data_IF_246617918879
#
_entry.id   IF_246617918879
#
_cell.length_a   1.000
_cell.length_b   1.000
_cell.length_c   1.000
_cell.angle_alpha   90.00
_cell.angle_beta   90.00
_cell.angle_gamma   90.00
#
_symmetry.space_group_name_H-M   'P 1'
#
loop_
_entity.id
_entity.type
_entity.pdbx_description
1 polymer ?
#
# COMPACT_ATOMS: atom_id res chain seq x y z
N UNK A 1 18.45 5.11 -21.07
CA UNK A 1 17.27 6.46 -21.06
C UNK A 1 16.64 6.21 -22.27
N UNK A 2 15.92 6.31 -22.08
CA UNK A 2 14.41 6.86 -23.14
C UNK A 2 13.95 7.69 -24.11
N UNK A 3 14.80 8.64 -23.16
CA UNK A 3 14.03 9.89 -24.21
C UNK A 3 12.84 10.56 -23.77
N UNK A 4 12.02 10.00 -23.00
CA UNK A 4 10.75 10.65 -22.78
C UNK A 4 10.56 11.42 -21.72
N UNK A 5 9.73 12.54 -21.86
CA UNK A 5 9.60 13.83 -20.80
C UNK A 5 10.04 13.39 -19.17
N UNK A 6 9.99 14.18 -18.43
CA UNK A 6 10.53 13.80 -16.95
C UNK A 6 10.62 15.17 -16.78
N UNK A 7 9.31 15.50 -15.30
CA UNK A 7 9.25 16.30 -14.81
C UNK A 7 9.68 16.16 -12.97
N UNK A 8 10.07 17.25 -12.64
CA UNK A 8 10.68 16.91 -11.46
C UNK A 8 9.53 18.11 -10.44
N UNK A 9 9.15 17.60 -9.64
CA UNK A 9 8.07 18.41 -8.82
C UNK A 9 7.96 18.12 -7.49
N UNK A 10 7.82 19.41 -7.06
CA UNK A 10 7.55 19.80 -5.21
C UNK A 10 6.77 20.31 -4.76
N UNK A 11 6.25 19.82 -3.47
CA UNK A 11 5.15 20.28 -2.61
C UNK A 11 5.27 20.17 -1.46
N UNK A 12 6.02 20.02 -0.67
CA UNK A 12 6.96 19.87 0.93
C UNK A 12 6.31 18.11 0.77
N UNK A 13 5.53 17.93 2.35
CA UNK A 13 5.28 16.65 2.66
C UNK A 13 3.91 16.09 1.33
N UNK A 14 3.28 16.68 0.50
CA UNK A 14 2.53 16.18 -0.66
C UNK A 14 3.68 15.77 -1.85
N UNK A 15 4.55 15.95 -1.87
CA UNK A 15 5.35 16.07 -3.25
C UNK A 15 4.84 14.38 -4.08
N UNK A 16 4.44 13.12 -3.32
CA UNK A 16 4.51 12.05 -3.77
C UNK A 16 2.94 12.39 -4.39
N UNK A 17 1.82 12.84 -4.24
CA UNK A 17 0.76 12.54 -4.42
C UNK A 17 0.45 14.19 -5.34
N UNK A 18 1.32 15.00 -5.51
CA UNK A 18 0.87 15.83 -6.42
C UNK A 18 2.05 15.13 -7.66
N UNK A 19 2.90 14.58 -7.43
CA UNK A 19 3.13 13.60 -8.92
C UNK A 19 2.08 12.79 -9.75
N UNK A 20 1.34 12.45 -8.48
CA UNK A 20 0.47 11.12 -8.97
C UNK A 20 -0.58 12.15 -9.73
N UNK A 21 -1.30 13.04 -9.11
CA UNK A 21 -2.07 14.12 -9.92
C UNK A 21 -1.51 14.73 -11.16
N UNK A 22 -0.24 14.82 -11.49
CA UNK A 22 0.15 15.63 -13.11
C UNK A 22 0.30 14.04 -14.01
N UNK A 23 0.50 12.96 -13.00
CA UNK A 23 0.07 11.70 -13.93
C UNK A 23 -1.19 11.11 -14.21
N UNK A 24 -1.87 11.79 -13.63
CA UNK A 24 -3.50 10.99 -13.51
C UNK A 24 -3.93 12.14 -15.30
N UNK A 25 -3.48 13.37 -14.63
CA UNK A 25 -3.52 14.51 -15.57
C UNK A 25 -3.22 14.26 -16.88
N UNK A 26 -1.85 13.85 -17.00
CA UNK A 26 -1.66 13.40 -18.74
C UNK A 26 -2.18 11.98 -19.20
N UNK A 27 -2.99 11.50 -17.97
CA UNK A 27 -3.72 9.87 -18.76
C UNK A 27 -4.93 10.77 -19.50
N UNK A 28 -5.57 11.42 -18.96
CA UNK A 28 -7.22 11.91 -18.15
C UNK A 28 -6.95 12.90 -20.01
N UNK A 29 -6.30 13.52 -19.37
CA UNK A 29 -6.18 14.78 -21.16
C UNK A 29 -5.80 13.84 -22.42
N UNK A 30 -5.46 12.98 -22.43
CA UNK A 30 -5.34 11.34 -23.32
C UNK A 30 -4.16 11.67 -24.50
N UNK A 31 -2.96 12.81 -23.48
CA UNK A 31 -2.04 13.11 -23.66
C UNK A 31 -0.95 11.89 -23.67
N UNK A 32 -1.06 11.01 -22.57
CA UNK A 32 -0.16 9.57 -22.34
C UNK A 32 -1.40 8.47 -22.09
N UNK A 33 -0.90 7.20 -22.69
CA UNK A 33 -1.55 6.00 -22.04
C UNK A 33 -0.75 5.47 -21.22
N UNK A 34 0.06 5.50 -21.05
CA UNK A 34 1.28 5.27 -19.26
C UNK A 34 2.07 6.02 -19.14
N UNK A 35 1.87 6.13 -17.77
CA UNK A 35 2.80 7.26 -17.21
C UNK A 35 3.52 6.76 -15.76
N UNK A 36 4.88 7.31 -15.01
CA UNK A 36 4.87 6.66 -14.09
C UNK A 36 5.23 8.18 -13.15
N UNK A 37 4.39 7.56 -12.00
CA UNK A 37 4.69 8.84 -10.85
C UNK A 37 5.54 8.06 -9.87
N UNK A 38 6.72 9.16 -9.76
CA UNK A 38 7.66 8.48 -8.78
C UNK A 38 8.34 9.46 -8.07
N UNK A 39 8.31 8.58 -6.35
CA UNK A 39 8.42 9.70 -5.19
C UNK A 39 9.99 8.95 -4.19
N UNK A 40 10.39 9.41 -3.84
CA UNK A 40 11.31 9.01 -3.12
C UNK A 40 11.83 10.05 -2.05
N UNK A 41 12.52 10.00 -1.32
CA UNK A 41 13.42 10.82 -0.22
C UNK A 41 14.81 10.47 0.73
N UNK A 42 15.80 11.25 0.88
CA UNK A 42 16.74 10.46 1.69
C UNK A 42 16.56 12.06 2.24
N UNK A 43 16.90 11.32 3.93
CA UNK A 43 16.52 12.64 4.81
C UNK A 43 17.70 12.48 6.18
N UNK A 44 18.20 13.37 6.67
CA UNK A 44 18.93 13.33 7.65
C UNK A 44 18.41 12.96 9.19
N UNK A 45 18.86 12.41 10.14
CA UNK A 45 18.43 12.08 11.19
C UNK A 45 17.59 13.25 12.41
N UNK A 46 16.68 13.06 13.19
CA UNK A 46 16.40 14.20 13.49
C UNK A 46 15.07 15.34 13.36
N UNK A 47 15.14 16.56 13.41
CA UNK A 47 14.07 17.20 13.07
C UNK A 47 14.73 17.71 11.96
N UNK A 48 13.58 18.29 11.17
CA UNK A 48 14.36 18.79 9.76
C UNK A 48 14.63 20.42 9.96
N UNK A 49 15.62 20.96 9.10
CA UNK A 49 16.09 21.94 9.42
C UNK A 49 16.02 22.97 8.23
N UNK A 50 16.08 24.27 7.92
CA UNK A 50 16.29 25.22 7.10
C UNK A 50 18.18 24.87 6.68
N UNK A 51 17.93 24.67 5.27
CA UNK A 51 19.53 24.66 4.46
C UNK A 51 19.51 26.26 3.77
N UNK A 52 18.22 26.68 3.58
CA UNK A 52 19.01 28.19 2.44
C UNK A 52 18.22 29.32 3.41
N UNK A 53 19.02 30.21 4.18
CA UNK A 53 18.75 31.01 4.80
C UNK A 53 18.96 32.26 4.34
N UNK A 54 19.40 32.71 2.77
CA UNK A 54 19.43 33.81 2.01
C UNK A 54 18.78 33.88 1.43
N UNK A 55 17.37 33.95 1.56
CA UNK A 55 16.11 34.05 0.79
C UNK A 55 14.97 33.60 1.91
N UNK A 56 13.78 34.13 1.24
CA UNK A 56 12.33 34.02 2.54
C UNK A 56 11.91 32.48 2.20
N UNK A 57 12.02 32.17 3.55
CA UNK A 57 11.55 30.96 3.83
C UNK A 57 10.32 30.37 3.96
N UNK A 58 9.80 29.31 3.03
CA UNK A 58 8.33 29.28 2.44
C UNK A 58 7.32 29.34 3.73
N UNK A 59 8.11 28.66 4.85
CA UNK A 59 6.93 29.13 5.99
C UNK A 59 6.81 29.97 6.79
N UNK A 60 7.35 31.28 6.32
CA UNK A 60 7.59 32.55 7.41
C UNK A 60 6.78 32.79 7.97
N UNK A 61 5.32 33.26 6.82
CA UNK A 61 3.94 33.83 7.44
C UNK A 61 3.64 32.49 8.46
N UNK A 62 3.29 31.16 8.07
CA UNK A 62 2.65 30.33 8.74
C UNK A 62 3.76 30.16 10.31
N UNK A 63 5.01 30.67 10.52
CA UNK A 63 5.37 30.79 11.53
C UNK A 63 5.29 31.58 12.80
N UNK A 64 4.95 32.89 11.40
CA UNK A 64 4.71 34.40 11.92
C UNK A 64 3.77 34.32 12.96
N UNK A 65 2.86 33.62 11.83
CA UNK A 65 1.38 33.81 12.54
C UNK A 65 1.13 32.52 13.83
N UNK A 66 1.73 32.13 14.16
CA UNK A 66 1.92 30.77 14.99
C UNK A 66 2.58 31.64 16.61
N UNK A 67 3.66 32.54 16.16
CA UNK A 67 4.33 32.96 17.03
C UNK A 67 3.87 34.25 17.36
N UNK A 68 2.76 34.73 16.71
CA UNK A 68 2.39 35.94 17.13
C UNK A 68 0.93 35.62 18.07
N UNK A 69 0.24 34.05 17.49
CA UNK A 69 -0.73 33.64 18.56
C UNK A 69 -0.29 33.15 19.89
N UNK A 70 0.35 32.39 19.83
CA UNK A 70 0.99 31.55 20.60
C UNK A 70 2.73 31.21 21.25
N UNK A 71 3.21 32.31 20.85
CA UNK A 71 4.81 32.23 21.05
C UNK A 71 5.59 30.75 20.30
N UNK A 72 6.46 30.83 20.17
CA UNK A 72 7.89 29.75 19.85
C UNK A 72 8.56 29.74 21.45
N UNK A 73 8.55 28.49 21.07
CA UNK A 73 9.91 27.79 22.50
C UNK A 73 10.50 27.01 21.91
N UNK A 74 11.84 26.23 22.31
CA UNK A 74 13.06 25.32 22.23
C UNK A 74 12.71 23.88 21.46
N UNK A 75 10.85 23.59 21.18
CA UNK A 75 10.50 22.10 20.46
C UNK A 75 10.81 22.29 19.20
N UNK A 76 10.66 21.29 18.08
CA UNK A 76 10.79 21.70 17.18
C UNK A 76 9.29 22.45 15.90
N UNK A 77 9.55 23.42 15.33
CA UNK A 77 8.79 24.44 14.66
C UNK A 77 7.37 23.22 14.45
N UNK A 78 7.68 22.42 13.70
CA UNK A 78 6.50 21.46 12.92
C UNK A 78 5.39 21.14 14.38
N UNK A 79 6.49 20.32 15.26
CA UNK A 79 5.47 19.65 16.49
C UNK A 79 4.83 21.29 16.83
N UNK A 80 5.07 22.44 17.27
CA UNK A 80 4.72 23.36 17.42
C UNK A 80 3.48 23.71 16.50
N UNK A 81 3.49 23.41 15.21
CA UNK A 81 2.41 24.07 14.55
C UNK A 81 1.01 22.97 14.86
N UNK A 82 1.23 21.95 14.69
CA UNK A 82 0.42 20.73 15.08
C UNK A 82 -0.22 20.87 16.45
N UNK A 83 0.91 20.60 17.57
CA UNK A 83 0.52 20.28 18.64
C UNK A 83 -0.22 21.71 19.41
N UNK A 84 -0.13 22.77 18.86
CA UNK A 84 -1.11 23.97 19.05
C UNK A 84 -2.34 24.03 17.68
N UNK A 85 -2.55 23.40 16.99
CA UNK A 85 -3.53 22.88 16.54
C UNK A 85 -4.79 21.88 17.09
N UNK A 86 -4.00 20.85 17.99
CA UNK A 86 -4.56 19.90 18.93
C UNK A 86 -5.09 20.82 19.77
N UNK A 87 -3.89 21.65 20.64
CA UNK A 87 -4.42 22.64 21.92
C UNK A 87 -6.16 23.01 21.43
N UNK A 88 -5.87 24.59 20.27
CA UNK A 88 -7.02 25.00 19.94
C UNK A 88 -8.15 23.85 20.05
N UNK A 89 -8.37 22.39 19.18
CA UNK A 89 -9.42 21.45 19.40
C UNK A 89 -9.85 20.83 20.82
N UNK A 90 -8.76 21.04 21.68
CA UNK A 90 -9.00 20.61 23.16
C UNK A 90 -9.63 22.11 23.94
N UNK A 91 -9.52 23.18 23.41
CA UNK A 91 -10.31 24.43 24.13
C UNK A 91 -11.62 24.64 23.74
N UNK A 92 -11.60 23.84 22.14
CA UNK A 92 -12.70 24.63 21.37
C UNK A 92 -14.05 23.17 22.05
N UNK A 93 -13.22 22.24 22.05
CA UNK A 93 -13.96 21.18 22.02
C UNK A 93 -14.14 20.21 22.75
N UNK A 94 -13.32 20.45 23.72
CA UNK A 94 -13.21 19.42 24.99
C UNK A 94 -12.39 18.50 24.96
N UNK A 95 -11.88 17.95 23.70
CA UNK A 95 -10.95 16.91 23.29
C UNK A 95 -9.90 16.54 23.99
N UNK A 96 -9.43 15.44 24.49
CA UNK A 96 -8.55 15.18 25.80
C UNK A 96 -7.28 14.60 24.92
N UNK A 97 -6.46 14.97 25.76
CA UNK A 97 -5.14 14.26 25.53
C UNK A 97 -4.80 12.99 25.04
N UNK A 98 -5.79 12.05 25.99
CA UNK A 98 -6.15 10.58 25.37
C UNK A 98 -6.44 10.27 24.02
N UNK A 99 -7.14 10.96 23.48
CA UNK A 99 -7.76 10.60 22.30
C UNK A 99 -6.54 10.85 21.37
N UNK A 100 -5.70 12.36 21.47
CA UNK A 100 -4.12 12.19 20.90
C UNK A 100 -3.12 10.44 20.87
N UNK A 101 -3.24 10.56 21.97
CA UNK A 101 -2.49 9.33 22.10
C UNK A 101 -3.48 7.97 21.75
N UNK A 102 -4.51 7.84 21.82
CA UNK A 102 -5.05 6.88 21.12
C UNK A 102 -4.93 6.42 19.67
N UNK A 103 -4.70 7.28 19.31
CA UNK A 103 -4.43 7.72 17.42
C UNK A 103 -3.42 7.06 17.09
N UNK A 104 -1.81 7.47 17.74
CA UNK A 104 -1.05 6.71 17.94
C UNK A 104 -1.13 5.12 18.40
N UNK A 105 -2.22 4.75 19.60
CA UNK A 105 -2.05 3.38 19.40
C UNK A 105 -2.25 2.72 18.45
N UNK A 106 -3.56 3.12 17.78
CA UNK A 106 -3.92 2.75 16.89
C UNK A 106 -2.73 2.56 15.59
N UNK A 107 -2.17 3.46 15.28
CA UNK A 107 -0.89 3.20 13.99
C UNK A 107 -0.30 2.53 14.62
N UNK A 108 0.57 2.25 15.64
CA UNK A 108 1.53 0.95 16.14
C UNK A 108 1.12 -0.12 16.13
N UNK A 109 -0.28 -0.44 16.37
CA UNK A 109 -1.07 -1.39 16.49
C UNK A 109 -1.27 -1.66 14.97
N UNK A 110 -1.44 -1.39 14.17
CA UNK A 110 -1.50 -1.79 12.74
C UNK A 110 -0.70 -2.14 12.27
N UNK A 111 0.88 -1.26 12.21
CA UNK A 111 2.35 -1.05 11.93
C UNK A 111 2.88 -2.45 12.02
N UNK A 112 2.20 -3.38 12.73
CA UNK A 112 3.03 -4.87 13.37
C UNK A 112 2.64 -5.56 11.90
N UNK A 113 1.69 -5.76 11.29
CA UNK A 113 1.50 -6.19 10.23
C UNK A 113 1.93 -5.76 8.59
N UNK A 114 2.76 -4.74 9.15
CA UNK A 114 2.97 -3.71 7.73
C UNK A 114 4.61 -4.14 7.50
N UNK A 115 5.59 -4.95 6.66
CA UNK A 115 6.40 -5.09 6.79
C UNK A 115 7.15 -3.92 6.41
N UNK A 116 7.20 -3.26 5.68
CA UNK A 116 7.07 -1.92 5.19
C UNK A 116 7.51 -0.29 5.78
N UNK A 117 7.04 -1.21 7.51
CA UNK A 117 7.42 -0.13 8.33
C UNK A 117 8.02 -0.18 8.96
N UNK A 118 8.87 1.18 9.64
CA UNK A 118 9.95 1.47 9.59
C UNK A 118 9.91 1.10 11.60
N UNK A 119 8.69 1.10 12.04
CA UNK A 119 8.54 0.60 13.59
C UNK A 119 7.32 -0.39 13.27
N UNK A 120 7.38 -1.51 13.48
CA UNK A 120 6.76 -2.23 13.71
C UNK A 120 6.34 -2.97 15.16
N UNK A 121 6.71 -2.62 16.41
CA UNK A 121 6.79 -2.80 17.90
C UNK A 121 5.55 -2.04 18.30
N UNK A 122 4.45 -2.87 18.65
CA UNK A 122 2.93 -2.72 19.62
C UNK A 122 3.38 -1.75 20.66
N UNK A 123 3.01 -0.76 20.98
CA UNK A 123 2.86 -0.05 22.38
C UNK A 123 1.51 0.08 23.34
N UNK A 124 2.01 -0.43 24.47
CA UNK A 124 0.32 -0.05 25.38
C UNK A 124 -0.12 1.32 25.33
N UNK A 125 -1.00 1.91 25.69
CA UNK A 125 -1.17 3.16 25.49
C UNK A 125 -0.70 4.29 26.50
N UNK A 126 -0.17 3.54 27.80
CA UNK A 126 0.10 4.29 28.97
C UNK A 126 1.50 4.62 28.37
N UNK A 127 2.30 3.17 27.81
CA UNK A 127 3.96 3.51 27.30
C UNK A 127 3.72 4.77 26.48
N UNK A 128 2.52 4.92 25.94
CA UNK A 128 2.99 6.08 24.49
C UNK A 128 2.73 7.48 25.13
N UNK A 129 1.53 7.42 26.47
CA UNK A 129 1.62 8.86 27.07
C UNK A 129 2.67 8.95 28.26
N UNK A 130 3.63 8.50 28.57
CA UNK A 130 3.93 8.09 29.59
C UNK A 130 5.59 8.78 28.43
N UNK A 131 5.59 8.05 27.51
CA UNK A 131 7.11 8.51 26.02
C UNK A 131 7.49 10.14 26.29
N UNK A 132 8.40 10.71 26.31
CA UNK A 132 9.18 11.66 26.27
C UNK A 132 8.12 12.60 25.69
N UNK A 133 7.27 14.03 26.28
CA UNK A 133 7.26 15.15 25.38
C UNK A 133 7.45 15.89 24.61
N UNK A 134 7.25 15.90 23.55
CA UNK A 134 7.65 17.01 22.74
C UNK A 134 6.79 18.05 22.47
N UNK A 135 6.09 18.39 22.17
CA UNK A 135 5.38 19.46 22.84
C UNK A 135 3.61 19.81 22.61
N UNK A 136 3.00 20.49 23.50
CA UNK A 136 1.44 20.29 23.82
C UNK A 136 1.33 18.93 24.56
N UNK A 137 0.16 18.45 23.61
CA UNK A 137 -0.23 17.05 24.26
C UNK A 137 0.73 16.12 23.20
N UNK A 138 0.97 16.60 22.61
CA UNK A 138 2.36 15.21 21.60
C UNK A 138 3.30 14.83 22.19
N UNK A 139 3.61 13.24 22.37
CA UNK A 139 4.49 13.03 22.86
C UNK A 139 5.57 11.96 21.55
N UNK A 140 6.64 11.67 22.20
CA UNK A 140 7.45 11.22 20.80
C UNK A 140 7.39 9.92 20.01
N UNK A 141 6.00 9.02 20.96
CA UNK A 141 5.06 7.91 20.13
C UNK A 141 4.23 8.35 19.16
N UNK A 142 3.77 10.43 19.22
CA UNK A 142 2.36 10.70 18.64
C UNK A 142 3.69 11.43 17.65
N UNK A 143 4.55 11.13 17.07
CA UNK A 143 5.52 11.84 15.99
C UNK A 143 5.62 11.22 14.88
N UNK A 144 5.88 11.29 13.67
CA UNK A 144 6.24 10.73 12.99
C UNK A 144 7.66 10.41 12.68
N UNK A 145 8.96 9.76 12.53
CA UNK A 145 10.10 9.46 11.99
C UNK A 145 10.45 10.14 11.07
N UNK A 146 11.65 10.39 10.87
CA UNK A 146 12.29 10.71 9.40
C UNK A 146 12.98 9.31 8.90
N UNK A 147 12.72 8.97 7.73
CA UNK A 147 13.02 7.69 7.22
C UNK A 147 13.60 8.41 5.61
N UNK A 148 14.24 7.14 5.10
CA UNK A 148 14.48 6.79 3.90
C UNK A 148 13.15 6.07 2.92
N UNK A 149 13.30 6.16 1.92
CA UNK A 149 12.23 5.36 1.02
C UNK A 149 11.68 5.98 -0.62
N UNK A 150 11.08 4.93 -0.99
CA UNK A 150 10.51 5.21 -2.12
C UNK A 150 9.32 4.82 -2.73
N UNK A 151 8.70 5.36 -3.33
CA UNK A 151 7.56 4.30 -4.10
C UNK A 151 6.83 4.88 -5.27
N UNK A 152 6.33 4.09 -5.78
CA UNK A 152 5.93 4.40 -7.80
C UNK A 152 4.69 3.58 -7.82
N UNK A 153 3.87 4.77 -8.37
CA UNK A 153 2.09 3.98 -9.24
C UNK A 153 2.76 4.43 -10.95
N UNK A 154 1.94 3.52 -11.78
CA UNK A 154 1.85 3.56 -13.16
C UNK A 154 0.37 3.86 -13.14
N UNK A 155 0.39 4.44 -14.07
CA UNK A 155 -1.03 5.22 -14.50
C UNK A 155 -1.08 4.63 -15.77
N UNK A 156 -2.38 4.61 -16.18
CA UNK A 156 -2.53 3.62 -17.46
C UNK A 156 -4.07 4.28 -17.67
N UNK A 157 -4.74 4.39 -19.53
CA UNK A 157 -5.63 4.23 -19.79
C UNK A 157 -5.90 3.77 -20.00
N UNK A 158 -7.60 3.49 -19.86
CA UNK A 158 -8.63 2.24 -20.02
C UNK A 158 -8.11 1.31 -21.26
N UNK A 159 -8.14 2.30 -22.74
CA UNK A 159 -7.59 1.17 -23.20
C UNK A 159 -6.10 0.70 -23.34
N UNK A 160 -5.06 1.08 -22.58
CA UNK A 160 -3.70 0.71 -22.68
C UNK A 160 -4.52 -0.66 -21.69
N UNK A 161 -4.96 -0.11 -20.48
CA UNK A 161 -5.83 -1.52 -19.91
C UNK A 161 -6.02 -2.69 -20.32
N UNK A 162 -6.81 -2.65 -20.71
CA UNK A 162 -7.42 -3.15 -22.19
C UNK A 162 -6.41 -4.32 -23.26
N UNK A 163 -5.63 -3.42 -23.64
CA UNK A 163 -5.05 -3.72 -24.38
C UNK A 163 -3.76 -4.91 -24.08
N UNK A 164 -3.52 -4.52 -22.82
CA UNK A 164 -2.58 -5.39 -22.34
C UNK A 164 -2.99 -6.62 -20.96
N UNK A 165 -4.46 -6.14 -20.74
CA UNK A 165 -5.20 -7.58 -20.18
C UNK A 165 -4.76 -7.17 -18.66
N UNK A 166 -4.85 -6.35 -18.15
CA UNK A 166 -4.54 -5.79 -16.42
C UNK A 166 -5.58 -5.21 -16.09
N UNK A 167 -6.98 -5.69 -16.23
CA UNK A 167 -8.30 -5.31 -15.97
C UNK A 167 -8.27 -5.91 -14.64
N UNK A 168 -7.56 -6.89 -14.14
CA UNK A 168 -7.57 -7.64 -12.58
C UNK A 168 -7.02 -7.06 -11.99
N UNK A 169 -5.89 -5.95 -11.93
CA UNK A 169 -4.92 -5.11 -11.08
C UNK A 169 -5.03 -3.85 -11.36
N UNK A 170 -6.28 -3.36 -12.34
CA UNK A 170 -6.69 -2.16 -12.39
C UNK A 170 -7.36 -1.35 -11.33
N UNK A 171 -6.87 -0.28 -10.59
CA UNK A 171 -7.41 0.20 -9.80
C UNK A 171 -7.84 1.81 -9.96
N UNK A 172 -9.02 2.29 -10.51
CA UNK A 172 -9.23 3.54 -10.58
C UNK A 172 -9.38 4.81 -9.81
N UNK A 173 -9.01 5.46 -10.20
CA UNK A 173 -8.70 7.01 -9.52
C UNK A 173 -10.12 8.02 -10.35
N UNK A 174 -10.88 7.57 -8.89
CA UNK A 174 -12.45 8.06 -9.47
C UNK A 174 -12.70 9.47 -9.28
N UNK A 175 -11.58 10.14 -8.70
CA UNK A 175 -11.19 11.65 -8.81
C UNK A 175 -10.09 11.95 -8.02
N UNK A 176 -9.39 13.06 -8.52
CA UNK A 176 -8.02 13.45 -7.13
C UNK A 176 -8.88 15.21 -7.26
N UNK A 177 -8.43 15.57 -6.06
CA UNK A 177 -8.77 17.17 -5.87
C UNK A 177 -7.12 17.36 -4.91
N UNK A 178 -7.10 18.99 -5.29
CA UNK A 178 -5.61 19.88 -4.82
C UNK A 178 -6.31 21.06 -4.03
N UNK A 179 -5.79 21.66 -3.27
CA UNK A 179 -6.12 22.58 -2.82
C UNK A 179 -4.89 23.55 -2.00
N UNK A 180 -4.86 24.49 -2.12
CA UNK A 180 -3.68 25.33 -1.18
C UNK A 180 -3.75 26.25 -0.71
N UNK A 181 -3.73 26.59 0.40
CA UNK A 181 -3.72 27.36 0.78
C UNK A 181 -4.87 29.01 0.48
N UNK A 182 -5.80 28.79 1.70
CA UNK A 182 -6.79 29.90 1.58
C UNK A 182 -6.36 31.30 2.60
N UNK A 183 -7.31 32.16 2.16
CA UNK A 183 -6.88 33.39 3.27
C UNK A 183 -7.22 32.85 4.77
N UNK A 184 -8.38 32.13 5.10
CA UNK A 184 -8.31 31.89 6.20
C UNK A 184 -7.36 30.98 6.47
N UNK A 185 -6.00 30.77 6.13
CA UNK A 185 -4.94 29.82 7.18
C UNK A 185 -4.43 31.40 7.48
N UNK A 186 -4.26 32.53 7.15
CA UNK A 186 -3.74 33.35 8.07
C UNK A 186 -5.06 34.70 8.54
N UNK A 187 -6.15 34.90 7.78
CA UNK A 187 -6.69 35.79 8.42
C UNK A 187 -7.36 35.59 10.18
N UNK A 188 -8.00 33.96 9.95
CA UNK A 188 -9.12 33.68 10.99
C UNK A 188 -8.32 33.12 12.51
N UNK A 189 -6.93 33.98 12.43
CA UNK A 189 -6.21 33.21 14.11
C UNK A 189 -6.53 32.06 14.35
N UNK A 190 -6.63 30.80 13.81
CA UNK A 190 -6.80 29.69 14.30
C UNK A 190 -5.32 28.72 13.84
N UNK A 191 -4.83 28.26 14.71
CA UNK A 191 -3.65 27.18 14.62
C UNK A 191 -4.37 25.71 13.65
N UNK A 192 -5.55 25.83 14.03
CA UNK A 192 -6.49 24.42 12.86
C UNK A 192 -5.99 24.44 11.52
N UNK A 193 -6.28 25.97 11.22
CA UNK A 193 -6.48 26.27 9.61
C UNK A 193 -4.94 26.53 9.34
N UNK A 194 -4.39 27.07 9.98
CA UNK A 194 -2.66 27.21 9.60
C UNK A 194 -1.96 26.29 9.25
N UNK A 195 -2.50 24.97 10.12
CA UNK A 195 -2.22 23.31 9.41
C UNK A 195 -2.79 22.82 8.11
N UNK A 196 -3.86 23.91 7.76
CA UNK A 196 -4.71 23.37 6.79
C UNK A 196 -5.77 22.64 6.74
N UNK A 197 -6.70 22.62 7.83
CA UNK A 197 -8.01 22.23 7.93
C UNK A 197 -9.24 22.49 7.02
N UNK A 198 -9.08 23.69 6.29
CA UNK A 198 -9.58 24.03 5.43
C UNK A 198 -9.76 23.97 4.37
N UNK A 199 -8.01 23.56 3.90
CA UNK A 199 -7.72 23.16 2.68
C UNK A 199 -8.08 22.15 2.66
N UNK A 200 -7.90 21.05 3.27
CA UNK A 200 -8.34 19.26 3.18
C UNK A 200 -9.68 19.55 2.92
N UNK A 201 -10.32 20.31 3.92
CA UNK A 201 -12.05 20.36 3.82
C UNK A 201 -12.64 20.93 2.21
N UNK A 202 -11.69 21.91 1.56
CA UNK A 202 -12.32 22.69 0.53
C UNK A 202 -11.60 21.18 -0.56
N UNK A 203 -10.56 20.72 -0.36
CA UNK A 203 -10.08 19.60 -1.20
C UNK A 203 -11.14 18.21 -1.38
N UNK A 204 -11.75 17.85 -0.09
CA UNK A 204 -12.40 16.43 0.28
C UNK A 204 -14.19 17.08 -0.32
N UNK A 205 -14.87 18.31 -0.41
CA UNK A 205 -15.66 18.52 -0.53
C UNK A 205 -15.58 18.98 -2.12
N UNK A 206 -14.85 19.02 -2.65
CA UNK A 206 -14.33 19.05 -4.54
C UNK A 206 -14.54 17.71 -4.80
N UNK A 207 -13.88 16.68 -3.82
CA UNK A 207 -13.64 15.60 -4.70
C UNK A 207 -15.04 14.44 -4.40
N UNK A 208 -15.96 14.94 -3.08
CA UNK A 208 -16.90 14.31 -2.99
C UNK A 208 -18.05 15.10 -3.68
N UNK A 209 -18.40 16.32 -4.67
CA UNK A 209 -19.15 16.79 -5.01
C UNK A 209 -18.63 16.53 -6.71
N UNK A 210 -18.17 16.12 -7.23
CA UNK A 210 -17.27 15.63 -8.36
C UNK A 210 -17.25 13.77 -8.58
N UNK A 211 -17.36 13.07 -7.53
CA UNK A 211 -17.40 11.79 -7.69
C UNK A 211 -18.69 11.42 -7.40
N UNK A 212 -19.99 12.19 -6.50
CA UNK A 212 -20.87 11.86 -6.08
C UNK A 212 -20.76 10.69 -4.39
N UNK A 213 -19.99 11.02 -4.64
CA UNK A 213 -19.01 9.45 -3.47
C UNK A 213 -19.48 10.08 -2.02
N UNK A 214 -20.22 9.72 -0.96
CA UNK A 214 -19.93 10.56 0.36
C UNK A 214 -19.24 9.53 1.25
N UNK A 215 -18.49 10.51 2.26
CA UNK A 215 -17.81 10.47 2.68
C UNK A 215 -17.94 8.67 3.86
N UNK A 216 -19.31 8.48 4.15
CA UNK A 216 -19.46 7.40 4.54
C UNK A 216 -19.81 5.95 3.69
N UNK A 217 -19.25 6.12 2.47
CA UNK A 217 -19.45 5.17 1.31
C UNK A 217 -17.66 4.43 0.90
N UNK A 218 -16.91 5.75 2.57
CA UNK A 218 -15.49 5.03 2.53
C UNK A 218 -14.80 3.94 3.38
N UNK A 219 -14.43 2.59 2.82
CA UNK A 219 -14.12 1.99 3.96
C UNK A 219 -13.04 1.52 4.96
N UNK A 220 -11.54 2.51 3.61
CA UNK A 220 -10.39 2.58 4.07
C UNK A 220 -10.01 3.98 3.60
N UNK A 221 -8.89 3.92 4.60
CA UNK A 221 -8.35 5.71 4.43
C UNK A 221 -7.24 5.75 4.55
N UNK A 222 -6.06 6.11 4.07
CA UNK A 222 -4.24 6.29 4.44
C UNK A 222 -4.72 8.19 4.18
N UNK A 223 -4.54 8.78 5.19
CA UNK A 223 -4.64 9.93 5.64
C UNK A 223 -2.86 10.27 6.26
N UNK A 224 -2.80 11.73 6.95
CA UNK A 224 -1.53 12.41 7.02
C UNK A 224 -1.36 12.58 8.00
N UNK A 225 -0.92 11.62 8.91
CA UNK A 225 -1.06 11.23 10.36
C UNK A 225 0.73 11.93 10.74
N UNK A 226 1.10 12.88 10.12
CA UNK A 226 2.54 13.45 10.48
C UNK A 226 2.66 13.58 12.34
N UNK A 227 1.56 14.32 12.45
CA UNK A 227 1.02 14.03 13.80
C UNK A 227 -0.20 13.57 14.73
N UNK A 228 -0.27 12.92 15.46
CA UNK A 228 -1.55 12.11 16.22
C UNK A 228 -2.91 13.46 15.99
N UNK A 229 -2.74 14.84 16.52
CA UNK A 229 -3.28 16.07 16.58
C UNK A 229 -3.66 16.23 14.91
N UNK A 230 -2.68 15.90 13.68
CA UNK A 230 -2.89 16.26 12.74
C UNK A 230 -3.98 15.24 12.25
N UNK A 231 -3.96 13.55 12.53
CA UNK A 231 -4.87 13.02 12.06
C UNK A 231 -6.18 13.11 12.91
N UNK A 232 -6.12 13.31 14.03
CA UNK A 232 -7.60 13.79 14.38
C UNK A 232 -8.66 15.05 13.81
N UNK A 233 -7.44 16.13 13.72
CA UNK A 233 -8.13 17.32 13.03
C UNK A 233 -8.99 17.26 11.51
N UNK A 234 -8.10 15.81 10.86
CA UNK A 234 -8.20 15.46 9.48
C UNK A 234 -9.51 14.75 9.05
N UNK A 235 -9.61 13.76 10.86
CA UNK A 235 -11.50 13.33 10.38
C UNK A 235 -12.45 14.21 10.39
N UNK A 236 -12.57 15.10 10.67
CA UNK A 236 -13.57 15.91 10.77
C UNK A 236 -13.97 16.97 9.20
N UNK A 237 -12.08 17.29 9.04
CA UNK A 237 -12.21 17.85 7.64
C UNK A 237 -12.32 17.05 6.76
N UNK A 238 -12.30 15.46 6.63
CA UNK A 238 -12.45 15.13 5.66
C UNK A 238 -13.87 14.23 5.89
N UNK A 239 -14.99 15.26 6.74
CA UNK A 239 -15.87 14.62 7.11
C UNK A 239 -16.63 13.13 7.53
N UNK A 240 -15.65 12.18 7.71
CA UNK A 240 -15.51 11.09 8.50
C UNK A 240 -16.49 11.41 9.68
N UNK A 241 -16.34 12.40 10.46
CA UNK A 241 -17.26 12.60 11.23
C UNK A 241 -17.28 14.26 11.50
N UNK A 242 -18.92 14.61 11.98
CA UNK A 242 -18.90 15.87 12.47
C UNK A 242 -17.53 17.00 13.33
N UNK A 243 -17.79 17.97 12.80
CA UNK A 243 -16.93 18.99 13.71
C UNK A 243 -16.76 19.03 14.92
N UNK A 244 -15.81 18.62 16.27
CA UNK A 244 -15.57 18.79 17.20
C UNK A 244 -16.08 17.15 18.02
N UNK A 245 -16.33 16.14 17.07
CA UNK A 245 -16.46 14.54 17.38
C UNK A 245 -15.73 13.74 17.12
N UNK A 246 -14.34 14.17 16.49
CA UNK A 246 -13.26 13.63 16.40
C UNK A 246 -12.90 12.54 17.39
N UNK A 247 -13.10 12.89 18.61
CA UNK A 247 -13.26 11.99 20.58
C UNK A 247 -13.81 10.72 20.23
N UNK A 248 -14.89 11.26 19.97
CA UNK A 248 -16.11 10.18 19.91
C UNK A 248 -16.09 8.91 19.22
N UNK A 249 -15.52 9.52 18.01
CA UNK A 249 -14.92 8.49 16.94
C UNK A 249 -14.11 7.72 17.01
N UNK A 250 -13.00 8.14 18.03
CA UNK A 250 -12.04 7.46 18.05
C UNK A 250 -12.60 6.64 19.78
N UNK A 251 -13.10 7.12 20.72
CA UNK A 251 -13.20 6.50 21.39
C UNK A 251 -14.92 5.28 21.34
N UNK A 252 -15.13 4.99 20.41
CA UNK A 252 -16.01 3.95 19.64
C UNK A 252 -14.98 2.76 19.05
N UNK A 253 -13.89 2.93 18.70
CA UNK A 253 -13.33 2.61 17.87
C UNK A 253 -13.26 2.45 16.25
N UNK A 254 -13.96 3.39 15.22
CA UNK A 254 -14.99 3.59 14.37
C UNK A 254 -13.37 4.02 13.55
N UNK A 255 -12.33 4.42 13.45
CA UNK A 255 -11.34 4.23 12.88
C UNK A 255 -10.34 3.39 13.14
N UNK A 256 -11.00 2.05 13.46
CA UNK A 256 -9.51 0.59 13.11
C UNK A 256 -10.64 -0.55 12.96
N UNK A 257 -9.57 -1.74 12.51
CA UNK A 257 -10.83 -2.62 12.19
C UNK A 257 -11.58 -2.93 12.93
N UNK A 258 -12.64 -3.59 12.54
CA UNK A 258 -14.16 -3.60 13.02
C UNK A 258 -15.06 -2.58 13.61
N UNK A 259 -14.66 -0.93 13.02
CA UNK A 259 -15.17 -0.09 13.15
C UNK A 259 -16.05 0.64 12.07
N UNK A 260 -16.06 1.49 12.05
CA UNK A 260 -16.75 2.35 10.39
C UNK A 260 -15.86 2.89 9.14
N UNK A 261 -14.31 2.61 9.67
CA UNK A 261 -13.54 3.36 8.76
C UNK A 261 -12.00 2.63 9.38
N UNK A 262 -11.33 1.76 8.33
CA UNK A 262 -10.20 1.45 8.60
C UNK A 262 -9.06 2.70 8.16
N UNK A 263 -8.52 3.52 9.37
CA UNK A 263 -7.74 4.25 8.72
C UNK A 263 -6.12 3.78 9.52
N UNK A 264 -5.56 4.11 8.40
CA UNK A 264 -4.27 3.70 8.22
C UNK A 264 -3.62 2.44 8.31
N UNK A 265 -4.13 1.71 7.46
CA UNK A 265 -3.58 -0.07 7.91
C UNK A 265 -2.90 0.19 7.85
N UNK A 266 -1.28 0.82 7.25
CA UNK A 266 -0.63 0.59 6.84
C UNK A 266 0.63 0.88 8.27
N UNK A 267 -0.07 1.82 9.33
CA UNK A 267 0.48 1.97 10.27
C UNK A 267 0.60 3.86 10.18
N UNK A 268 0.43 4.20 9.47
CA UNK A 268 0.42 5.65 8.89
C UNK A 268 1.92 6.19 9.05
N UNK A 269 2.53 7.88 9.03
CA UNK A 269 2.96 8.41 9.26
C UNK A 269 4.25 7.98 10.57
N UNK A 270 3.15 7.59 11.75
CA UNK A 270 3.30 7.70 12.65
C UNK A 270 4.65 6.86 13.14
N UNK A 271 3.90 5.30 12.44
CA UNK A 271 5.43 4.22 12.54
C UNK A 271 5.62 4.01 11.36
N UNK A 272 5.48 3.65 10.06
CA UNK A 272 5.99 4.06 9.07
C UNK A 272 7.06 5.11 8.68
N UNK A 273 7.11 6.15 9.22
CA UNK A 273 7.83 6.60 8.94
C UNK A 273 7.28 7.80 7.43
N UNK A 274 8.18 8.73 7.66
CA UNK A 274 7.74 9.58 6.48
C UNK A 274 8.96 9.98 5.43
N UNK A 275 9.19 9.67 4.50
CA UNK A 275 9.95 9.84 3.54
C UNK A 275 9.11 10.88 2.92
N UNK A 276 9.44 12.49 2.75
CA UNK A 276 8.27 13.26 2.15
C UNK A 276 8.12 13.00 0.39
N UNK A 277 8.91 12.40 -0.27
CA UNK A 277 8.71 12.84 -1.77
C UNK A 277 7.90 11.58 -1.99
N UNK A 278 8.19 10.39 -1.12
CA UNK A 278 7.31 8.80 -1.02
C UNK A 278 6.04 9.20 -0.56
N UNK A 279 5.82 9.36 0.80
CA UNK A 279 4.53 9.66 1.25
C UNK A 279 3.56 9.42 0.51
N UNK A 280 2.78 9.90 -0.45
CA UNK A 280 1.90 10.25 -1.16
C UNK A 280 1.76 8.60 -2.12
N UNK A 281 3.22 8.21 -2.52
CA UNK A 281 2.61 7.14 -3.39
C UNK A 281 2.97 5.95 -2.31
N UNK A 282 3.14 6.01 -1.44
CA UNK A 282 2.83 5.05 -0.27
C UNK A 282 1.73 4.96 -0.19
N UNK A 283 0.85 5.87 0.39
CA UNK A 283 -0.28 5.76 0.63
C UNK A 283 -0.86 5.37 -0.79
N UNK A 284 -0.88 5.41 -1.37
CA UNK A 284 -1.53 4.95 -3.03
C UNK A 284 -1.29 3.62 -2.93
N UNK A 285 -0.10 3.49 -3.05
CA UNK A 285 -0.17 1.70 -2.88
C UNK A 285 -0.69 0.95 -1.97
N UNK A 286 -1.06 0.80 -0.99
CA UNK A 286 -1.54 0.49 0.19
C UNK A 286 -2.84 0.49 -0.12
N UNK A 287 -3.70 1.58 -0.50
CA UNK A 287 -4.67 1.60 -0.76
C UNK A 287 -5.30 1.07 -1.68
N UNK A 288 -4.34 0.59 -2.71
CA UNK A 288 -4.46 -0.05 -4.44
C UNK A 288 -4.22 -1.54 -3.87
N UNK A 289 -3.50 -2.05 -2.92
CA UNK A 289 -3.37 -3.28 -2.32
C UNK A 289 -4.91 -4.09 -1.91
N UNK A 290 -5.36 -3.09 -0.53
CA UNK A 290 -6.79 -3.65 0.03
C UNK A 290 -7.56 -3.24 -1.35
N UNK A 291 -7.54 -2.70 -2.13
CA UNK A 291 -8.70 -2.43 -2.85
C UNK A 291 -8.44 -3.75 -4.16
N UNK A 292 -7.48 -4.21 -4.61
CA UNK A 292 -7.11 -5.58 -5.28
C UNK A 292 -7.46 -6.73 -4.04
N UNK A 293 -7.23 -6.76 -3.02
CA UNK A 293 -7.69 -7.84 -2.20
C UNK A 293 -6.14 -8.48 -1.65
N UNK A 294 -5.02 -7.71 -1.59
CA UNK A 294 -3.08 -8.28 -1.85
C UNK A 294 -2.66 -7.38 -0.54
N UNK A 295 -3.79 -6.84 0.34
CA UNK A 295 -2.90 -6.20 1.36
C UNK A 295 -2.26 -6.95 2.52
N UNK A 296 -2.59 -9.12 2.52
CA UNK A 296 -1.95 -9.51 3.22
C UNK A 296 -3.00 -9.26 4.85
N UNK A 297 -2.34 -9.69 5.78
CA UNK A 297 -2.31 -9.21 7.59
C UNK A 297 -2.78 -8.16 7.74
N UNK A 298 -2.98 -6.99 6.81
CA UNK A 298 -3.70 -5.59 6.72
C UNK A 298 -5.26 -5.67 6.74
N UNK A 299 -5.33 -6.40 5.49
CA UNK A 299 -6.72 -6.62 4.68
C UNK A 299 -7.94 -6.22 5.19
N UNK A 300 -8.39 -4.81 4.94
CA UNK A 300 -10.05 -4.64 5.13
C UNK A 300 -10.78 -5.59 4.43
N UNK A 301 -11.33 -5.44 5.08
CA UNK A 301 -12.72 -6.68 4.39
C UNK A 301 -13.25 -6.31 3.78
N UNK A 302 -13.90 -6.65 2.01
CA UNK A 302 -15.13 -5.66 1.41
C UNK A 302 -14.91 -4.32 0.85
N UNK A 303 -13.24 -4.13 1.29
CA UNK A 303 -13.16 -2.43 0.88
C UNK A 303 -13.37 -2.56 -0.49
N UNK A 304 -14.30 -0.96 -0.74
CA UNK A 304 -14.72 -1.09 -2.68
C UNK A 304 -14.33 0.65 -2.45
N UNK A 305 -14.19 1.08 -1.51
CA UNK A 305 -13.46 2.97 -1.86
C UNK A 305 -12.81 2.90 -0.87
N UNK A 306 -11.68 3.24 -1.29
CA UNK A 306 -10.10 4.09 -0.77
C UNK A 306 -10.33 5.31 -0.64
N UNK A 307 -9.73 6.32 0.50
CA UNK A 307 -9.54 7.24 0.65
C UNK A 307 -8.03 8.20 0.64
N UNK A 308 -7.16 8.50 0.14
CA UNK A 308 -6.24 9.46 0.00
C UNK A 308 -6.40 10.46 0.67
N UNK A 309 -5.82 10.82 1.38
CA UNK A 309 -5.34 12.36 1.90
C UNK A 309 -3.79 12.76 2.43
N UNK A 310 -2.73 13.42 1.64
CA UNK A 310 -1.71 13.82 1.93
C UNK A 310 -1.01 15.46 1.95
N UNK A 311 -1.15 16.08 2.87
CA UNK A 311 -0.36 17.66 2.69
C UNK A 311 0.79 17.96 2.98
N UNK A 312 1.12 19.10 2.53
CA UNK A 312 2.65 19.79 3.30
C UNK A 312 1.75 20.86 2.59
N UNK A 313 2.39 22.18 4.20
CA UNK A 313 2.52 22.96 4.94
C UNK A 313 3.28 23.79 3.94
N UNK A 314 3.01 25.18 3.54
CA UNK A 314 3.41 26.22 2.93
C UNK A 314 2.71 26.28 1.48
N UNK A 315 1.67 25.32 1.55
CA UNK A 315 1.64 24.55 -0.24
C UNK A 315 0.38 24.01 0.06
N UNK A 316 0.28 22.23 0.01
CA UNK A 316 -0.63 22.05 -0.59
C UNK A 316 -1.34 20.39 0.17
N UNK A 317 -2.80 20.22 -0.30
CA UNK A 317 -3.23 19.33 0.02
C UNK A 317 -3.86 18.95 -1.09
N UNK A 318 -3.57 16.92 -1.21
CA UNK A 318 -4.22 16.12 -1.70
C UNK A 318 -4.99 15.19 -1.40
N UNK A 319 -6.20 15.07 -1.86
CA UNK A 319 -7.57 14.08 -1.87
C UNK A 319 -8.08 13.41 -2.95
N UNK A 320 -7.78 11.97 -2.64
CA UNK A 320 -7.96 11.45 -3.79
C UNK A 320 -8.80 10.14 -3.91
N UNK A 321 -10.03 9.15 -4.16
CA UNK A 321 -10.63 8.43 -4.35
C UNK A 321 -10.35 7.06 -4.89
N UNK A 322 -10.28 6.12 -4.81
CA UNK A 322 -9.81 4.92 -5.60
C UNK A 322 -10.82 4.21 -5.48
N UNK A 323 -11.22 2.72 -6.67
CA UNK A 323 -12.10 2.04 -6.70
C UNK A 323 -11.37 0.89 -7.18
N UNK A 324 -11.84 -0.43 -8.00
CA UNK A 324 -11.75 -1.43 -8.75
C UNK A 324 -12.18 -0.53 -9.85
N UNK A 325 -11.15 -0.45 -11.14
CA UNK A 325 -11.88 -0.18 -12.35
C UNK A 325 -12.84 -0.83 -13.06
N UNK A 326 -12.59 -2.26 -12.82
CA UNK A 326 -12.94 -3.25 -13.71
C UNK A 326 -13.97 -4.30 -12.22
N UNK A 327 -14.96 -4.28 -11.70
CA UNK A 327 -15.64 -4.67 -10.70
C UNK A 327 -15.68 -6.00 -11.11
N UNK A 328 -16.70 -6.02 -12.54
CA UNK A 328 -17.09 -6.93 -13.49
C UNK A 328 -16.04 -8.07 -13.70
N UNK A 329 -15.03 -7.64 -13.96
CA UNK A 329 -13.96 -8.49 -14.39
C UNK A 329 -13.87 -9.50 -13.06
N UNK A 330 -14.23 -9.12 -12.24
CA UNK A 330 -14.16 -10.39 -10.50
C UNK A 330 -15.22 -11.36 -10.94
N UNK A 331 -15.87 -11.13 -12.14
CA UNK A 331 -16.87 -12.42 -12.55
C UNK A 331 -17.02 -12.69 -13.77
N UNK A 332 -16.33 -12.26 -14.66
CA UNK A 332 -15.84 -13.00 -15.93
C UNK A 332 -14.23 -13.46 -16.45
N UNK A 333 -13.94 -14.03 -15.21
CA UNK A 333 -13.65 -15.50 -15.71
C UNK A 333 -14.51 -16.26 -15.03
N UNK A 334 -15.34 -16.15 -16.01
CA UNK A 334 -16.50 -17.57 -15.96
C UNK A 334 -16.13 -18.60 -15.50
N UNK A 335 -16.34 -18.74 -14.07
CA UNK A 335 -16.68 -20.34 -14.13
C UNK A 335 -17.89 -20.43 -15.08
N UNK A 336 -17.73 -21.22 -16.11
CA UNK A 336 -18.50 -21.77 -17.05
C UNK A 336 -18.98 -22.64 -15.82
N UNK A 337 -20.09 -22.51 -15.40
CA UNK A 337 -20.52 -24.14 -14.66
C UNK A 337 -20.87 -25.24 -15.88
N UNK A 338 -19.54 -25.88 -16.26
CA UNK A 338 -19.32 -26.70 -17.35
C UNK A 338 -19.08 -27.68 -15.55
N UNK A 339 -20.02 -28.96 -15.39
CA UNK A 339 -19.45 -29.63 -14.16
C UNK A 339 -18.26 -30.66 -14.36
N UNK A 340 -17.55 -30.24 -13.91
CA UNK A 340 -16.32 -31.13 -13.40
C UNK A 340 -15.35 -30.55 -12.83
N UNK A 341 -14.72 -30.87 -11.68
CA UNK A 341 -13.73 -31.23 -10.84
C UNK A 341 -12.89 -29.83 -10.55
N UNK A 342 -13.10 -29.55 -9.28
CA UNK A 342 -12.25 -28.72 -8.29
C UNK A 342 -10.78 -28.11 -8.81
N UNK A 343 -10.34 -26.89 -7.87
CA UNK A 343 -9.56 -25.63 -8.86
C UNK A 343 -8.07 -26.08 -7.42
N UNK A 344 -8.17 -27.20 -7.05
CA UNK A 344 -7.24 -27.57 -6.06
C UNK A 344 -6.49 -26.07 -5.30
N UNK A 345 -7.61 -25.10 -4.75
CA UNK A 345 -7.34 -23.96 -3.63
C UNK A 345 -6.93 -24.28 -2.18
N UNK A 346 -7.26 -25.60 -1.90
CA UNK A 346 -6.68 -26.50 -0.38
C UNK A 346 -5.40 -27.36 -0.24
N UNK A 347 -4.39 -26.78 -1.32
CA UNK A 347 -3.37 -26.76 -1.59
C UNK A 347 -1.88 -25.89 -1.22
N UNK A 348 -1.26 -26.22 -0.24
CA UNK A 348 0.05 -24.94 -0.19
C UNK A 348 0.68 -24.66 -1.27
N UNK A 349 0.82 -25.61 -2.18
CA UNK A 349 1.26 -25.39 -3.56
C UNK A 349 0.70 -24.28 -4.74
N UNK A 350 -0.80 -24.41 -4.47
CA UNK A 350 -1.13 -23.82 -5.49
C UNK A 350 -1.13 -22.32 -5.91
N UNK A 351 -0.53 -21.56 -4.97
CA UNK A 351 -0.04 -20.51 -5.35
C UNK A 351 1.26 -20.21 -5.85
N UNK A 352 2.26 -21.45 -5.44
CA UNK A 352 3.49 -21.32 -6.03
C UNK A 352 3.46 -22.01 -7.93
N UNK A 353 2.86 -22.94 -7.97
CA UNK A 353 2.43 -23.49 -9.20
C UNK A 353 1.43 -22.34 -9.84
N UNK A 354 0.56 -21.51 -9.91
CA UNK A 354 0.08 -20.32 -10.02
C UNK A 354 1.27 -19.18 -10.43
N UNK A 355 2.57 -19.03 -10.26
CA UNK A 355 3.21 -18.34 -9.72
C UNK A 355 4.19 -18.91 -11.21
N UNK A 356 4.50 -20.46 -10.98
CA UNK A 356 5.22 -20.86 -12.37
C UNK A 356 4.23 -21.05 -13.54
N UNK A 357 3.25 -20.95 -13.54
CA UNK A 357 2.48 -20.84 -14.61
C UNK A 357 2.78 -19.27 -15.14
N UNK A 358 2.48 -18.35 -14.34
CA UNK A 358 2.86 -16.70 -15.19
C UNK A 358 4.41 -16.63 -15.22
N UNK A 359 5.04 -17.21 -14.86
CA UNK A 359 6.46 -17.37 -15.40
C UNK A 359 6.86 -17.85 -16.77
N UNK A 360 6.34 -18.83 -17.04
CA UNK A 360 6.30 -19.60 -18.26
C UNK A 360 5.24 -18.69 -19.07
N UNK A 361 4.15 -18.24 -18.79
CA UNK A 361 3.93 -17.34 -20.18
C UNK A 361 4.55 -16.43 -19.96
N UNK A 362 5.67 -15.55 -19.67
CA UNK A 362 6.22 -14.41 -19.65
C UNK A 362 7.76 -14.89 -20.14
N UNK A 363 8.23 -16.24 -20.62
CA UNK A 363 9.51 -16.74 -20.79
C UNK A 363 9.41 -15.98 -22.05
N UNK A 364 10.44 -15.25 -22.30
CA UNK A 364 10.47 -14.25 -23.79
C UNK A 364 11.93 -15.21 -24.09
N UNK A 365 12.69 -15.82 -23.59
CA UNK A 365 13.62 -16.73 -24.23
C UNK A 365 13.49 -17.82 -24.51
N UNK A 366 12.53 -18.36 -24.44
CA UNK A 366 12.16 -19.64 -24.95
C UNK A 366 12.54 -20.98 -23.84
N UNK A 367 12.90 -20.50 -22.52
CA UNK A 367 13.78 -21.68 -22.20
C UNK A 367 12.69 -22.62 -21.72
N UNK A 368 11.71 -22.70 -21.58
CA UNK A 368 10.43 -23.99 -20.97
C UNK A 368 10.93 -24.90 -22.39
N UNK A 369 10.93 -24.65 -23.43
CA UNK A 369 11.12 -24.97 -24.81
C UNK A 369 12.28 -26.31 -24.68
N UNK A 370 13.37 -26.05 -23.58
CA UNK A 370 14.39 -26.90 -23.46
C UNK A 370 14.08 -28.06 -22.61
N UNK A 371 13.25 -27.96 -21.90
CA UNK A 371 12.70 -29.01 -21.06
C UNK A 371 11.57 -30.02 -21.83
N UNK A 372 11.17 -29.64 -23.23
CA UNK A 372 10.56 -30.85 -23.83
C UNK A 372 10.08 -31.77 -23.10
N UNK A 373 9.14 -31.90 -22.53
CA UNK A 373 8.34 -32.60 -21.23
C UNK A 373 6.91 -32.54 -20.60
N UNK A 374 5.83 -33.96 -20.27
CA UNK A 374 5.08 -33.41 -19.41
C UNK A 374 5.28 -34.09 -17.78
N UNK A 375 5.28 -33.10 -16.88
CA UNK A 375 5.43 -33.19 -15.20
C UNK A 375 4.35 -33.50 -14.64
N UNK A 376 3.94 -34.52 -13.95
CA UNK A 376 2.79 -34.46 -13.09
C UNK A 376 3.63 -34.44 -11.64
N UNK A 377 2.53 -33.24 -10.80
CA UNK A 377 3.00 -33.40 -9.23
C UNK A 377 2.00 -33.65 -8.97
N UNK A 378 1.76 -34.84 -7.82
CA UNK A 378 1.20 -35.35 -7.29
C UNK A 378 1.45 -35.20 -5.59
N UNK A 379 0.62 -34.52 -5.08
CA UNK A 379 0.59 -33.84 -3.62
C UNK A 379 0.04 -34.84 -2.94
N UNK A 380 0.19 -35.20 -1.63
CA UNK A 380 -0.64 -35.77 -0.68
C UNK A 380 -0.54 -35.07 0.33
N UNK A 381 -1.60 -34.69 1.30
CA UNK A 381 -1.85 -34.22 2.59
C UNK A 381 -1.93 -35.61 3.46
N UNK A 382 -1.32 -35.14 4.33
CA UNK A 382 -1.39 -35.81 6.11
C UNK A 382 -3.10 -36.60 6.43
N UNK A 383 -3.63 -35.80 5.44
CA UNK A 383 -5.05 -36.45 5.95
C UNK A 383 -6.03 -37.18 4.66
N UNK A 384 -5.24 -37.62 4.03
CA UNK A 384 -4.94 -38.56 2.92
C UNK A 384 -5.74 -37.58 1.11
N UNK A 385 -6.14 -36.28 2.03
CA UNK A 385 -6.35 -35.73 0.24
C UNK A 385 -5.13 -35.89 -0.67
N UNK A 386 -5.62 -36.02 -2.00
CA UNK A 386 -4.75 -35.93 -3.34
C UNK A 386 -4.95 -35.17 -4.08
N UNK A 387 -3.42 -33.90 -4.33
CA UNK A 387 -3.93 -32.87 -5.77
C UNK A 387 -3.13 -33.60 -6.76
N UNK A 388 -3.59 -33.29 -7.95
CA UNK A 388 -2.53 -33.41 -9.09
C UNK A 388 -2.27 -32.41 -10.21
N UNK A 389 -1.41 -31.78 -10.11
CA UNK A 389 -0.79 -30.42 -11.37
C UNK A 389 0.04 -31.62 -12.43
N UNK A 390 -0.11 -31.04 -13.81
CA UNK A 390 0.06 -31.38 -14.98
C UNK A 390 1.09 -30.02 -15.22
N UNK A 391 2.27 -30.13 -15.32
CA UNK A 391 3.04 -29.13 -16.24
C UNK A 391 3.83 -29.56 -17.69
N UNK A 392 2.91 -29.13 -18.49
CA UNK A 392 3.38 -29.50 -20.01
C UNK A 392 3.91 -28.27 -20.34
N UNK A 393 5.29 -28.65 -20.80
CA UNK A 393 6.72 -28.03 -21.31
C UNK A 393 6.74 -28.51 -23.00
N UNK A 394 5.90 -29.29 -23.42
CA UNK A 394 6.68 -30.00 -24.42
C UNK A 394 6.47 -28.87 -25.68
N UNK A 395 5.62 -28.09 -25.85
CA UNK A 395 5.12 -26.85 -26.94
C UNK A 395 5.07 -25.42 -26.57
N UNK A 396 5.43 -24.20 -27.46
CA UNK A 396 5.39 -23.02 -26.83
C UNK A 396 6.06 -22.70 -25.66
N UNK A 397 5.10 -21.76 -24.83
CA UNK A 397 5.39 -21.58 -23.47
C UNK A 397 5.05 -22.31 -22.12
N UNK A 398 4.33 -23.32 -22.65
CA UNK A 398 3.41 -24.36 -22.23
C UNK A 398 2.34 -23.92 -21.12
N UNK A 399 1.79 -24.72 -20.51
CA UNK A 399 0.55 -24.67 -19.46
C UNK A 399 0.76 -25.84 -18.21
N UNK A 400 0.13 -25.69 -17.09
CA UNK A 400 0.29 -25.51 -15.51
C UNK A 400 -1.40 -26.32 -15.57
N UNK A 401 -1.73 -27.07 -15.20
CA UNK A 401 -3.12 -28.11 -15.37
C UNK A 401 -3.14 -28.57 -13.77
N UNK A 402 -4.68 -28.16 -13.10
CA UNK A 402 -5.11 -29.35 -12.12
C UNK A 402 -5.85 -30.60 -12.86
N UNK A 403 -5.92 -31.49 -12.09
CA UNK A 403 -6.38 -32.64 -12.84
C UNK A 403 -6.34 -32.84 -14.41
N UNK A 404 -5.14 -32.16 -14.97
CA UNK A 404 -5.43 -32.77 -16.77
C UNK A 404 -5.40 -34.25 -16.63
N UNK A 405 -5.92 -34.56 -18.09
CA UNK A 405 -5.99 -35.64 -18.52
C UNK A 405 -5.19 -35.94 -18.76
N UNK A 406 -3.85 -35.30 -19.27
CA UNK A 406 -2.82 -35.01 -20.10
C UNK A 406 -2.11 -36.25 -19.17
N UNK A 407 -1.46 -37.09 -20.17
CA UNK A 407 -0.78 -38.49 -19.60
C UNK A 407 0.92 -37.50 -19.08
N UNK A 408 1.65 -37.32 -17.98
CA UNK A 408 3.05 -37.11 -17.66
C UNK A 408 3.96 -38.33 -18.54
N UNK A 409 5.24 -37.73 -18.73
CA UNK A 409 6.01 -38.79 -19.18
C UNK A 409 6.71 -39.03 -17.75
N UNK A 410 6.63 -37.73 -16.86
CA UNK A 410 6.96 -38.20 -15.70
C UNK A 410 6.38 -37.56 -14.20
N UNK A 411 6.10 -38.25 -13.52
CA UNK A 411 5.24 -38.15 -12.07
C UNK A 411 6.23 -37.82 -10.97
N UNK A 412 6.18 -36.72 -10.62
CA UNK A 412 6.43 -36.63 -8.87
C UNK A 412 5.30 -36.96 -8.45
N UNK A 413 5.65 -37.55 -6.62
CA UNK A 413 5.19 -37.75 -5.52
C UNK A 413 5.57 -36.94 -4.64
N UNK A 414 4.73 -36.46 -3.84
CA UNK A 414 5.51 -35.28 -2.18
C UNK A 414 3.98 -35.37 -1.85
N UNK A 415 4.77 -34.76 -0.40
CA UNK A 415 3.65 -34.10 0.79
C UNK A 415 3.69 -32.76 0.73
N UNK A 416 2.54 -32.44 1.03
CA UNK A 416 2.14 -30.82 0.89
C UNK A 416 2.72 -29.73 1.83
N UNK A 417 3.98 -30.54 2.91
CA UNK A 417 4.35 -29.87 3.47
C UNK A 417 5.79 -29.52 2.45
N UNK A 418 6.24 -30.96 2.43
CA UNK A 418 7.37 -30.85 1.35
C UNK A 418 7.52 -30.14 0.00
N UNK A 419 6.38 -29.60 -0.49
CA UNK A 419 6.19 -29.25 -1.67
C UNK A 419 6.99 -27.91 -2.32
N UNK A 420 6.95 -27.05 -0.71
CA UNK A 420 6.81 -25.82 -0.65
C UNK A 420 8.45 -25.64 -0.80
N UNK A 421 9.31 -26.49 0.36
CA UNK A 421 10.38 -26.26 0.14
C UNK A 421 10.98 -27.13 -0.90
N UNK A 422 10.54 -28.04 -1.32
CA UNK A 422 11.06 -28.31 -2.70
C UNK A 422 11.07 -27.08 -3.69
N UNK A 423 9.95 -26.69 -4.04
CA UNK A 423 9.80 -25.64 -5.12
C UNK A 423 10.39 -24.30 -4.73
N UNK A 424 10.86 -24.02 -3.73
CA UNK A 424 11.58 -23.02 -3.66
C UNK A 424 13.41 -23.21 -3.38
N UNK A 425 13.08 -24.66 -3.36
CA UNK A 425 15.27 -25.00 -4.14
C UNK A 425 15.74 -24.52 -2.30
N UNK A 426 15.15 -24.87 -1.42
CA UNK A 426 15.64 -25.22 0.40
C UNK A 426 16.30 -26.77 0.55
N UNK A 427 15.78 -27.65 -0.34
CA UNK A 427 15.75 -29.33 -0.57
C UNK A 427 16.64 -29.58 -2.10
N UNK A 428 17.85 -29.96 -1.67
CA UNK A 428 18.04 -30.77 -2.97
C UNK A 428 16.93 -31.52 -3.23
N UNK A 429 16.69 -32.03 -4.43
CA UNK A 429 15.46 -32.96 -5.10
C UNK A 429 15.92 -34.38 -4.55
N UNK A 430 17.23 -34.84 -5.36
CA UNK A 430 18.28 -35.99 -5.04
C UNK A 430 18.55 -36.12 -4.30
N UNK A 431 18.49 -35.67 -2.94
CA UNK A 431 18.63 -36.03 -1.35
C UNK A 431 17.34 -36.30 -1.00
N UNK A 432 16.66 -35.40 -1.29
CA UNK A 432 15.06 -36.02 -0.94
C UNK A 432 14.40 -36.84 -1.63
N UNK A 433 14.84 -37.38 -2.61
CA UNK A 433 14.46 -38.77 -3.39
C UNK A 433 15.21 -39.89 -2.78
N UNK A 434 16.46 -39.54 -2.28
CA UNK A 434 17.11 -40.73 -1.55
C UNK A 434 16.66 -40.71 0.14
N UNK A 435 16.10 -40.05 0.18
CA UNK A 435 15.33 -40.23 1.61
C UNK A 435 14.18 -40.36 1.60
N UNK A 436 12.86 -40.22 0.83
CA UNK A 436 11.97 -41.15 0.57
C UNK A 436 11.14 -39.61 1.10
N UNK A 437 11.15 -38.72 0.77
CA UNK A 437 10.71 -37.59 0.58
C UNK A 437 9.58 -37.31 -0.74
N UNK A 438 10.36 -37.60 -1.61
CA UNK A 438 9.96 -37.62 -3.43
C UNK A 438 9.68 -39.00 -3.55
N UNK A 439 8.88 -39.28 -4.64
CA UNK A 439 8.67 -41.16 -5.33
C UNK A 439 8.71 -40.29 -6.98
N UNK A 440 9.20 -40.68 -7.61
CA UNK A 440 9.37 -40.87 -9.48
C UNK A 440 8.75 -41.27 -10.03
N UNK A 441 7.88 -41.63 -10.73
CA UNK A 441 7.46 -42.17 -11.70
C UNK A 441 7.63 -41.98 -12.45
N UNK A 442 8.03 -42.94 -13.73
CA UNK A 442 8.02 -42.61 -15.46
C UNK A 442 9.68 -42.49 -15.91
N UNK A 443 9.51 -41.43 -16.36
CA UNK A 443 11.35 -41.22 -17.23
C UNK A 443 12.34 -40.12 -16.40
N UNK A 444 13.25 -41.22 -15.76
CA UNK A 444 14.31 -41.19 -15.17
C UNK A 444 15.21 -39.49 -15.76
N UNK A 445 15.36 -39.33 -16.56
CA UNK A 445 16.01 -38.33 -17.59
C UNK A 445 15.11 -37.27 -17.69
N UNK A 446 14.05 -37.04 -17.88
CA UNK A 446 13.02 -35.70 -17.73
C UNK A 446 12.79 -35.45 -16.25
N UNK A 447 12.76 -36.18 -14.99
CA UNK A 447 12.89 -36.37 -13.75
C UNK A 447 14.19 -35.35 -13.78
N UNK A 448 15.31 -35.57 -14.20
CA UNK A 448 16.57 -34.90 -13.80
C UNK A 448 16.91 -33.60 -14.35
N UNK A 449 16.57 -33.26 -15.17
CA UNK A 449 15.65 -31.99 -16.18
C UNK A 449 14.77 -30.98 -15.44
N UNK A 450 13.63 -31.50 -14.08
CA UNK A 450 13.27 -30.98 -13.57
C UNK A 450 13.91 -29.88 -12.35
N UNK A 451 15.02 -30.24 -12.04
CA UNK A 451 15.66 -29.81 -11.28
C UNK A 451 16.08 -28.90 -11.15
N UNK A 452 16.55 -28.78 -12.75
CA UNK A 452 17.53 -27.84 -13.58
C UNK A 452 16.41 -26.58 -13.86
N UNK A 453 14.96 -27.18 -14.63
CA UNK A 453 13.94 -26.12 -14.84
C UNK A 453 13.93 -25.02 -12.84
N UNK A 454 13.63 -26.06 -11.58
CA UNK A 454 13.81 -25.47 -10.58
C UNK A 454 14.77 -24.31 -10.68
N UNK A 455 16.30 -24.17 -10.83
CA UNK A 455 16.84 -23.72 -11.10
C UNK A 455 16.80 -22.71 -11.54
N UNK A 456 16.65 -22.73 -12.77
CA UNK A 456 16.16 -21.64 -13.76
C UNK A 456 14.88 -21.05 -13.36
N UNK A 457 14.03 -21.22 -12.56
CA UNK A 457 12.80 -20.35 -11.99
C UNK A 457 12.97 -19.85 -11.05
N UNK A 458 14.19 -20.56 -9.90
CA UNK A 458 14.92 -19.81 -8.79
C UNK A 458 15.50 -18.21 -9.41
N UNK A 459 16.50 -18.83 -10.17
CA UNK A 459 17.06 -17.25 -10.80
C UNK A 459 16.34 -16.23 -11.07
N UNK A 460 14.98 -16.53 -12.19
CA UNK A 460 14.21 -16.08 -12.65
C UNK A 460 13.48 -15.22 -11.83
N UNK A 461 12.75 -16.07 -10.49
CA UNK A 461 12.19 -15.26 -9.18
C UNK A 461 12.97 -14.54 -8.87
N UNK A 462 14.31 -14.66 -8.29
CA UNK A 462 14.83 -13.93 -8.04
C UNK A 462 15.44 -12.63 -8.39
N UNK A 463 15.64 -12.69 -10.00
CA UNK A 463 15.74 -11.83 -10.76
C UNK A 463 14.68 -10.60 -10.84
N UNK A 464 13.13 -11.13 -10.63
CA UNK A 464 11.82 -10.70 -10.96
C UNK A 464 12.01 -10.26 -9.28
N UNK A 465 12.38 -10.53 -7.97
CA UNK A 465 11.84 -9.97 -6.90
C UNK A 465 13.17 -9.10 -6.97
N UNK A 466 14.19 -9.14 -7.11
CA UNK A 466 15.56 -7.96 -7.15
C UNK A 466 14.74 -6.61 -8.15
N UNK A 467 14.00 -6.96 -9.26
CA UNK A 467 13.73 -5.94 -10.31
C UNK A 467 12.42 -5.20 -9.47
N UNK A 468 11.51 -5.77 -8.30
CA UNK A 468 10.91 -5.12 -7.68
C UNK A 468 11.69 -4.55 -6.09
#
# INVERSE_FOLDING_TARGET
MTGIPIFNVNNNCSTGSSALMIAKEMVESGKKDCVLALGFEKMERGSLTSKFLDRTNPMDKHVTLMADLVGINEAPITAQMFGNAGIEHMKKYGTKPEHFAKIAYKNHKHSVNNPNSQFRQEYSLEQIMKSPQVFGPLTKLQCCPTSDGAAAAILASEGFVRAHGLENQAIEILGIEMATDLPSTFSDNSLMKLVGYDMTKTAADRLYQKTGVKPTDVQVVELHDCFSANELITYEALGLCPPGKAGELIDRGDNTYGGKYVVNPSGGLISKGHPLGATGLAQCAELCWHLRGEAGARQVPGAKIALQHNIGLGGAVVVALYAKGFPSYSNNVGIRKTNSVGDGSGFVATPYLKILEQIMLIDQDNTIDKFRGIYGIRIKKDNGQEGFWVINAKTGKGTVEFNSKVKPDVTLIVNDKDIVELLAGKINPQKAFFQGKIKIQGNMGLAMKLTELQRVAKQKIANITAKL
#
